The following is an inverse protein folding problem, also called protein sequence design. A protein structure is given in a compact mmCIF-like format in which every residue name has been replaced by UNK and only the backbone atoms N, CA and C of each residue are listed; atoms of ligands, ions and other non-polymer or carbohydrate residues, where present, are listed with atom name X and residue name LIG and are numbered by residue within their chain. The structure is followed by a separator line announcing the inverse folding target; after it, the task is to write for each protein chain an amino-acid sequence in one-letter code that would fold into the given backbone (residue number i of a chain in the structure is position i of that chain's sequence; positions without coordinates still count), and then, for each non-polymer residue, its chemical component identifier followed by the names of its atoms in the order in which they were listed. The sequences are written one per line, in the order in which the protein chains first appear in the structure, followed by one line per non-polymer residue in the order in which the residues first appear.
data_IF_121418432131
#
_entry.id   IF_121418432131
#
_cell.length_a   1.000
_cell.length_b   1.000
_cell.length_c   1.000
_cell.angle_alpha   90.00
_cell.angle_beta   90.00
_cell.angle_gamma   90.00
#
_symmetry.space_group_name_H-M   'P 1'
#
loop_
_entity.id
_entity.type
_entity.pdbx_description
1 polymer ?
#
# COMPACT_ATOMS: atom_id res chain seq x y z
N UNK A 1 -31.04 10.62 -22.86
CA UNK A 1 -29.56 10.27 -23.25
C UNK A 1 -28.70 10.14 -22.00
N UNK A 2 -29.07 8.57 -21.51
CA UNK A 2 -28.64 8.30 -20.19
C UNK A 2 -27.00 7.98 -20.04
N UNK A 3 -26.17 9.17 -19.45
CA UNK A 3 -24.70 9.16 -19.12
C UNK A 3 -24.39 7.56 -18.45
N UNK A 4 -23.97 6.55 -18.97
CA UNK A 4 -23.46 5.53 -18.85
C UNK A 4 -22.19 5.68 -18.87
N UNK A 5 -21.53 5.64 -17.07
CA UNK A 5 -20.06 5.55 -16.92
C UNK A 5 -19.22 7.20 -16.87
N UNK A 6 -19.42 7.50 -15.71
CA UNK A 6 -18.87 8.13 -14.61
C UNK A 6 -18.23 7.29 -13.85
N UNK A 7 -17.65 6.14 -14.22
CA UNK A 7 -16.72 5.51 -12.82
C UNK A 7 -16.03 6.77 -11.97
N UNK A 8 -16.30 6.37 -10.93
CA UNK A 8 -15.90 7.49 -10.10
C UNK A 8 -14.61 7.18 -9.69
N UNK A 9 -13.53 8.20 -10.24
CA UNK A 9 -11.98 7.92 -10.77
C UNK A 9 -11.26 8.70 -9.72
N UNK A 10 -10.97 7.02 -8.19
CA UNK A 10 -10.46 7.12 -7.26
C UNK A 10 -8.94 7.45 -7.62
N UNK A 11 -8.71 8.54 -6.71
CA UNK A 11 -7.27 9.15 -7.74
C UNK A 11 -6.66 7.83 -7.34
N UNK A 12 -5.31 7.62 -8.59
CA UNK A 12 -4.22 6.67 -8.55
C UNK A 12 -3.33 6.68 -7.71
N UNK A 13 -3.58 5.93 -6.60
CA UNK A 13 -3.04 5.46 -5.14
C UNK A 13 -1.80 4.25 -5.33
N UNK A 14 -0.55 5.33 -4.59
CA UNK A 14 0.70 4.49 -4.83
C UNK A 14 0.52 3.22 -3.70
N UNK A 15 1.27 2.22 -3.56
CA UNK A 15 1.76 1.07 -2.52
C UNK A 15 2.41 2.00 -1.43
N UNK A 16 2.80 3.38 -1.56
CA UNK A 16 3.22 3.93 -0.43
C UNK A 16 2.03 4.37 0.60
N UNK A 17 1.19 4.57 -0.54
CA UNK A 17 -0.67 6.03 0.17
C UNK A 17 -1.14 4.43 0.66
N UNK A 18 -1.58 3.58 -0.25
CA UNK A 18 -2.03 2.55 0.39
C UNK A 18 -1.60 1.79 1.70
N UNK A 19 -0.35 1.75 1.69
CA UNK A 19 -0.18 1.27 3.25
C UNK A 19 -0.33 2.44 4.00
N UNK A 20 -0.01 3.65 3.99
CA UNK A 20 0.03 4.69 4.94
C UNK A 20 -1.60 4.56 5.51
N UNK A 21 -2.61 4.63 4.46
CA UNK A 21 -3.62 4.50 4.83
C UNK A 21 -4.41 3.32 5.70
N UNK A 22 -4.05 2.01 5.69
CA UNK A 22 -3.61 0.76 6.24
C UNK A 22 -3.49 0.53 7.79
N UNK A 23 -2.07 1.43 7.45
CA UNK A 23 -1.18 2.10 9.09
C UNK A 23 -2.02 3.01 9.71
N UNK A 24 -2.62 4.10 8.70
CA UNK A 24 -3.20 5.47 10.02
C UNK A 24 -4.75 4.64 10.53
N UNK A 25 -5.81 3.68 9.62
CA UNK A 25 -6.80 3.20 9.66
C UNK A 25 -7.07 2.19 11.16
N UNK A 26 -5.19 1.51 11.00
CA UNK A 26 -5.37 0.98 11.88
C UNK A 26 -4.64 1.23 13.56
N UNK A 27 -3.94 2.83 13.26
CA UNK A 27 -3.61 3.13 14.64
C UNK A 27 -1.87 2.70 14.89
N UNK A 28 -1.39 1.59 13.24
CA UNK A 28 -0.02 0.93 13.55
C UNK A 28 1.31 2.10 13.18
N UNK A 29 2.33 2.13 13.69
CA UNK A 29 3.27 3.23 13.60
C UNK A 29 4.07 2.29 12.63
N UNK A 30 4.38 2.93 11.42
CA UNK A 30 5.78 2.01 10.56
C UNK A 30 6.58 1.81 11.80
N UNK A 31 7.35 2.22 12.34
CA UNK A 31 7.88 1.27 13.29
C UNK A 31 8.49 0.41 13.93
N UNK A 32 6.90 0.21 14.00
CA UNK A 32 5.88 -1.29 14.30
C UNK A 32 5.61 -2.11 13.53
N UNK A 33 5.17 -1.82 12.37
CA UNK A 33 5.42 -3.03 10.86
C UNK A 33 7.17 -3.26 10.51
N UNK A 34 7.65 -2.38 10.78
CA UNK A 34 9.31 -2.39 10.76
C UNK A 34 9.72 -3.87 11.45
N UNK A 35 9.27 -3.74 12.62
CA UNK A 35 9.68 -5.13 13.71
C UNK A 35 9.00 -5.61 13.34
N UNK A 36 7.67 -6.03 13.32
CA UNK A 36 6.68 -7.21 12.74
C UNK A 36 7.32 -7.78 11.04
N UNK A 37 7.74 -6.79 10.47
CA UNK A 37 8.33 -7.58 9.17
C UNK A 37 9.76 -7.90 9.13
N UNK A 38 10.36 -7.49 9.89
CA UNK A 38 11.73 -7.59 10.87
C UNK A 38 12.87 -6.86 9.37
N UNK A 39 11.76 -5.73 8.86
CA UNK A 39 12.16 -4.63 7.95
C UNK A 39 13.10 -3.62 8.46
N UNK A 40 13.60 -3.11 7.73
CA UNK A 40 14.36 -1.43 8.13
C UNK A 40 13.47 -0.37 8.63
N UNK A 41 13.33 0.40 9.62
CA UNK A 41 12.38 1.13 9.78
C UNK A 41 12.23 2.56 8.62
N UNK A 42 13.76 2.75 8.12
CA UNK A 42 13.79 3.94 7.26
C UNK A 42 13.78 3.01 5.70
N UNK A 43 13.60 1.93 5.86
CA UNK A 43 12.83 1.67 4.16
C UNK A 43 11.35 1.28 4.34
N UNK A 44 10.94 1.10 5.44
CA UNK A 44 9.30 1.28 5.49
C UNK A 44 9.10 2.72 5.48
N UNK A 45 9.84 3.72 6.56
CA UNK A 45 9.26 5.27 5.98
C UNK A 45 9.63 5.82 4.69
N UNK A 46 10.46 5.06 3.54
CA UNK A 46 10.88 5.44 2.44
C UNK A 46 9.81 4.73 1.70
N UNK A 47 8.86 4.09 1.95
CA UNK A 47 8.05 3.55 1.12
C UNK A 47 6.46 4.56 1.44
N UNK A 48 6.64 4.35 2.54
CA UNK A 48 4.82 5.52 3.29
C UNK A 48 5.10 6.67 2.71
N UNK A 49 6.12 7.53 2.61
CA UNK A 49 6.75 8.59 1.61
C UNK A 49 6.95 8.69 0.34
N UNK A 50 6.67 7.62 -0.14
CA UNK A 50 6.67 7.09 -1.66
C UNK A 50 8.42 7.57 -2.15
N UNK A 51 9.89 7.95 -1.14
CA UNK A 51 10.50 8.05 -1.91
C UNK A 51 11.54 6.83 -2.44
N UNK A 52 11.23 5.96 -2.13
CA UNK A 52 11.11 4.49 -2.56
C UNK A 52 10.26 3.11 -2.82
N UNK A 53 9.32 3.89 -3.27
CA UNK A 53 7.70 3.26 -3.54
C UNK A 53 7.48 1.98 -4.87
N UNK A 54 8.93 1.54 -5.14
CA UNK A 54 9.17 0.06 -5.88
C UNK A 54 9.71 -0.90 -4.93
N UNK A 55 8.95 -1.79 -3.96
CA UNK A 55 9.02 -2.59 -3.35
C UNK A 55 9.45 -3.71 -3.66
N UNK A 56 10.55 -4.69 -3.93
CA UNK A 56 10.40 -5.99 -4.67
C UNK A 56 8.72 -6.78 -4.46
N UNK A 57 8.46 -7.54 -5.21
CA UNK A 57 6.94 -8.56 -4.82
C UNK A 57 6.81 -9.06 -3.47
N UNK A 58 8.34 -9.98 -3.07
CA UNK A 58 8.22 -10.59 -2.08
C UNK A 58 8.50 -9.62 -0.11
N UNK A 59 8.61 -8.19 -0.70
CA UNK A 59 8.56 -7.03 0.40
C UNK A 59 7.15 -7.10 0.54
N UNK A 60 6.27 -7.17 -0.82
CA UNK A 60 5.00 -6.79 -0.64
C UNK A 60 3.75 -7.90 -0.45
N UNK A 61 4.39 -9.19 -0.49
CA UNK A 61 3.94 -10.29 0.08
C UNK A 61 3.96 -10.06 1.76
N UNK A 62 5.60 -9.93 2.05
CA UNK A 62 5.54 -10.32 3.32
C UNK A 62 4.86 -8.81 4.71
N UNK A 63 4.28 -7.62 3.90
CA UNK A 63 3.90 -6.43 4.37
C UNK A 63 2.31 -7.08 4.57
N UNK A 64 1.74 -8.04 3.37
CA UNK A 64 0.49 -8.26 3.41
C UNK A 64 -0.07 -8.94 4.22
N UNK A 65 1.17 -10.13 4.78
CA UNK A 65 1.09 -11.34 5.18
C UNK A 65 1.06 -10.77 6.98
N UNK A 66 2.06 -9.77 7.55
CA UNK A 66 2.02 -9.37 8.66
C UNK A 66 0.54 -8.21 9.41
N UNK A 67 0.18 -7.59 8.32
CA UNK A 67 -1.21 -7.20 8.05
C UNK A 67 -2.48 -7.75 7.78
N UNK A 68 -2.29 -8.77 7.51
CA UNK A 68 -3.24 -9.60 7.02
C UNK A 68 -4.25 -8.95 6.35
N UNK A 69 -3.86 -8.36 5.32
CA UNK A 69 -4.52 -8.06 4.15
C UNK A 69 -4.27 -8.77 2.91
N UNK A 70 -4.97 -8.43 2.00
CA UNK A 70 -4.99 -9.30 0.38
C UNK A 70 -4.43 -8.16 0.09
N UNK A 71 -3.02 -8.74 -1.39
CA UNK A 71 -1.79 -8.28 -1.62
C UNK A 71 -2.43 -6.81 -2.99
N UNK A 72 -3.87 -7.04 -3.23
CA UNK A 72 -4.50 -6.15 -3.83
C UNK A 72 -4.58 -5.26 -3.77
N UNK A 73 -4.97 -4.95 -1.92
CA UNK A 73 -5.12 -3.79 -1.17
C UNK A 73 -3.45 -3.05 -1.32
N UNK A 74 -2.62 -3.28 -1.21
CA UNK A 74 -1.23 -3.19 -0.99
C UNK A 74 -0.97 -1.92 -2.76
N UNK A 75 -1.44 -3.21 -3.88
CA UNK A 75 -1.20 -2.89 -4.89
C UNK A 75 -2.12 -2.07 -5.70
N UNK A 76 -1.91 -1.66 -7.07
CA UNK A 76 -2.93 -0.35 -7.25
C UNK A 76 -3.83 -1.50 -8.57
N UNK A 77 -5.25 -1.13 -8.41
CA UNK A 77 -5.55 -1.55 -9.52
C UNK A 77 -5.10 -1.40 -11.13
N UNK A 78 -4.86 -1.55 -11.71
CA UNK A 78 -4.16 -1.87 -12.63
C UNK A 78 -5.41 -2.33 -13.94
N UNK A 79 -6.22 -1.41 -14.41
CA UNK A 79 -7.17 -2.02 -15.76
C UNK A 79 -6.27 -1.98 -16.72
N UNK A 80 -6.28 -2.90 -17.12
CA UNK A 80 -5.54 -3.29 -18.28
C UNK A 80 -6.38 -2.91 -19.59
N UNK A 81 -6.79 -2.06 -20.44
CA UNK A 81 -7.35 -2.07 -21.48
C UNK A 81 -6.95 -3.34 -22.56
#
# INVERSE_FOLDING_TARGET
MENKHEIDKEPIRTIGDNLKNILEERSVTGTKLAKLTGLDASYIYDIIKNKKANPSIKIVIKISKVLNVDIDKLLYKVDFD
#
